data_IF_224873100559
#
_entry.id   IF_224873100559
#
_cell.length_a   1.000
_cell.length_b   1.000
_cell.length_c   1.000
_cell.angle_alpha   90.00
_cell.angle_beta   90.00
_cell.angle_gamma   90.00
#
_symmetry.space_group_name_H-M   'P 1'
#
loop_
_entity.id
_entity.type
_entity.pdbx_description
1 polymer ?
#
# COMPACT_ATOMS: atom_id res chain seq x y z
N UNK A 1 -25.73 -93.19 17.24
CA UNK A 1 -25.11 -91.98 17.84
C UNK A 1 -25.50 -90.97 17.58
N UNK A 2 -26.24 -90.03 17.85
CA UNK A 2 -26.68 -88.79 16.95
C UNK A 2 -26.32 -87.74 17.65
N UNK A 3 -25.83 -86.85 16.00
CA UNK A 3 -25.10 -85.63 15.98
C UNK A 3 -25.67 -84.53 16.44
N UNK A 4 -25.60 -83.84 17.21
CA UNK A 4 -26.82 -82.50 17.65
C UNK A 4 -26.44 -81.33 16.83
N UNK A 5 -27.84 -80.88 16.00
CA UNK A 5 -27.85 -79.52 14.97
C UNK A 5 -27.95 -78.24 15.87
N UNK A 6 -26.70 -77.35 16.38
CA UNK A 6 -26.96 -76.28 16.95
C UNK A 6 -27.22 -75.24 15.76
N UNK A 7 -28.41 -75.17 15.67
CA UNK A 7 -28.86 -73.76 14.99
C UNK A 7 -28.24 -72.77 15.15
N UNK A 8 -26.98 -72.32 14.02
CA UNK A 8 -26.64 -70.29 14.61
C UNK A 8 -27.30 -69.26 13.86
N UNK A 9 -28.38 -68.75 14.71
CA UNK A 9 -28.69 -67.56 14.01
C UNK A 9 -27.71 -66.83 14.48
N UNK A 10 -27.41 -66.31 12.81
CA UNK A 10 -26.43 -64.86 12.65
C UNK A 10 -27.75 -64.12 12.72
N UNK A 11 -27.33 -63.15 13.58
CA UNK A 11 -27.72 -61.99 14.40
C UNK A 11 -26.43 -60.90 13.60
N UNK A 12 -27.37 -60.21 12.50
CA UNK A 12 -26.80 -59.15 11.75
C UNK A 12 -26.76 -57.89 12.51
N UNK A 13 -25.70 -57.41 12.74
CA UNK A 13 -25.86 -55.96 13.41
C UNK A 13 -25.65 -54.96 12.46
N UNK A 14 -26.75 -54.55 12.04
CA UNK A 14 -26.41 -53.08 11.12
C UNK A 14 -25.69 -52.09 11.49
N UNK A 15 -24.52 -51.50 11.80
CA UNK A 15 -23.82 -50.95 11.74
C UNK A 15 -24.09 -49.27 10.47
N UNK A 16 -25.26 -48.65 11.51
CA UNK A 16 -25.31 -47.32 10.51
C UNK A 16 -24.45 -46.48 11.16
N UNK A 17 -23.66 -46.04 10.49
CA UNK A 17 -22.62 -44.83 10.93
C UNK A 17 -22.66 -43.92 9.73
N UNK A 18 -23.78 -43.18 10.88
CA UNK A 18 -24.34 -41.16 10.54
C UNK A 18 -23.22 -41.07 10.04
N UNK A 19 -22.46 -40.46 8.98
CA UNK A 19 -21.28 -39.49 8.58
C UNK A 19 -22.60 -37.86 9.17
N UNK A 20 -21.94 -37.60 10.32
CA UNK A 20 -22.13 -35.75 10.61
C UNK A 20 -20.99 -35.40 9.61
N UNK A 21 -21.83 -35.05 8.12
CA UNK A 21 -20.65 -34.24 7.46
C UNK A 21 -20.64 -32.59 8.15
N UNK A 22 -19.67 -32.63 8.84
CA UNK A 22 -19.70 -30.77 9.18
C UNK A 22 -19.67 -30.20 7.89
N UNK A 23 -20.66 -29.15 7.18
CA UNK A 23 -20.86 -28.78 6.63
C UNK A 23 -19.94 -26.97 7.36
N UNK A 24 -18.73 -26.99 6.12
CA UNK A 24 -17.81 -25.51 6.26
C UNK A 24 -18.88 -24.60 6.08
N UNK A 25 -18.79 -23.79 6.88
CA UNK A 25 -20.18 -22.59 6.86
C UNK A 25 -19.55 -21.85 5.21
N UNK A 26 -19.92 -21.90 3.87
CA UNK A 26 -20.03 -21.10 2.98
C UNK A 26 -19.25 -19.80 3.08
N UNK A 27 -18.48 -19.63 2.66
CA UNK A 27 -17.81 -18.41 2.75
C UNK A 27 -18.84 -17.22 2.48
N UNK A 28 -19.23 -16.20 3.34
CA UNK A 28 -20.25 -15.31 3.15
C UNK A 28 -19.61 -14.25 2.31
N UNK A 29 -20.48 -14.51 1.07
CA UNK A 29 -19.98 -13.55 -0.22
C UNK A 29 -19.72 -12.63 0.33
N UNK A 30 -18.73 -11.83 0.34
CA UNK A 30 -18.15 -10.28 0.71
C UNK A 30 -19.47 -9.31 -0.29
N UNK A 31 -20.20 -8.70 0.27
CA UNK A 31 -21.37 -8.35 -0.28
C UNK A 31 -20.49 -6.96 -0.63
N UNK A 32 -20.56 -7.01 -1.95
CA UNK A 32 -19.46 -5.60 -2.78
C UNK A 32 -20.56 -4.60 -1.88
N UNK A 33 -19.33 -3.82 -1.45
CA UNK A 33 -19.75 -2.40 -1.37
C UNK A 33 -19.75 -1.56 -2.60
N UNK A 34 -20.84 -1.60 -3.37
CA UNK A 34 -20.86 -0.77 -4.18
C UNK A 34 -20.26 0.81 -3.89
N UNK A 35 -19.50 1.31 -3.60
CA UNK A 35 -19.21 2.68 -2.97
C UNK A 35 -18.77 3.17 -4.25
N UNK A 36 -19.65 4.22 -5.16
CA UNK A 36 -19.40 5.36 -6.08
C UNK A 36 -18.23 6.11 -5.39
N UNK A 37 -17.03 5.75 -5.87
CA UNK A 37 -15.88 7.05 -5.43
C UNK A 37 -16.00 7.64 -6.35
N UNK A 38 -15.72 9.23 -5.86
CA UNK A 38 -15.48 10.33 -7.37
C UNK A 38 -13.71 9.90 -7.74
N UNK A 39 -13.96 9.75 -8.75
CA UNK A 39 -12.80 9.65 -9.44
C UNK A 39 -12.98 10.70 -10.88
N UNK A 40 -13.27 12.32 -10.44
CA UNK A 40 -13.69 12.81 -11.27
C UNK A 40 -11.79 13.82 -11.56
N UNK A 41 -10.80 13.80 -10.70
CA UNK A 41 -9.43 13.97 -11.07
C UNK A 41 -9.14 12.83 -11.60
N UNK A 42 -8.62 12.73 -12.96
CA UNK A 42 -7.72 11.62 -13.52
C UNK A 42 -6.27 11.33 -13.01
N UNK A 43 -6.02 10.75 -13.17
CA UNK A 43 -4.20 10.40 -12.85
C UNK A 43 -3.40 11.57 -12.89
N UNK A 44 -2.93 12.00 -14.23
CA UNK A 44 -2.40 13.26 -14.41
C UNK A 44 -2.62 14.48 -12.90
N UNK A 45 -3.78 14.35 -13.04
CA UNK A 45 -4.14 15.86 -12.10
C UNK A 45 -4.36 15.13 -10.56
N UNK A 46 -4.60 14.48 -10.60
CA UNK A 46 -4.03 13.45 -9.18
C UNK A 46 -2.18 13.94 -8.57
N UNK A 47 -1.77 13.45 -9.90
CA UNK A 47 -0.39 13.30 -9.71
C UNK A 47 -0.09 15.15 -9.32
N UNK A 48 -0.35 16.06 -10.28
CA UNK A 48 0.11 17.38 -10.41
C UNK A 48 -0.61 18.72 -9.42
N UNK A 49 -1.84 17.78 -8.77
CA UNK A 49 -2.26 18.89 -7.78
C UNK A 49 -2.29 18.40 -6.43
N UNK A 50 -2.10 17.15 -6.07
CA UNK A 50 -2.42 16.56 -5.27
C UNK A 50 -1.09 15.87 -4.63
N UNK A 51 -0.09 15.10 -5.23
CA UNK A 51 0.55 14.22 -5.18
C UNK A 51 1.86 15.48 -5.73
N UNK A 52 2.30 15.71 -6.03
CA UNK A 52 3.52 16.46 -6.75
C UNK A 52 3.77 17.65 -5.73
N UNK A 53 3.00 18.63 -5.11
CA UNK A 53 2.95 19.58 -4.26
C UNK A 53 3.39 19.11 -2.76
N UNK A 54 2.59 17.74 -2.29
CA UNK A 54 3.29 17.11 -1.28
C UNK A 54 4.55 16.63 -0.98
N UNK A 55 4.76 15.88 -2.04
CA UNK A 55 5.99 15.09 -1.90
C UNK A 55 7.55 16.26 -2.71
N UNK A 56 7.07 17.35 -2.92
CA UNK A 56 8.13 18.42 -2.98
C UNK A 56 8.25 18.89 -1.57
N UNK A 57 7.33 18.96 -0.87
CA UNK A 57 7.54 20.09 0.19
C UNK A 57 8.10 19.08 1.47
N UNK A 58 8.06 17.48 0.89
CA UNK A 58 8.59 16.97 1.93
C UNK A 58 10.25 16.63 1.32
N UNK A 59 10.19 16.82 0.45
CA UNK A 59 12.26 16.83 -0.27
C UNK A 59 12.83 18.43 0.29
N UNK A 60 12.17 18.85 0.08
CA UNK A 60 12.46 20.29 0.17
C UNK A 60 12.92 20.95 1.49
N UNK A 61 12.20 20.07 2.53
CA UNK A 61 12.01 20.10 3.52
C UNK A 61 13.06 18.76 4.51
N UNK A 62 14.07 18.36 3.96
CA UNK A 62 14.65 16.99 3.97
C UNK A 62 16.26 16.99 3.60
N UNK A 63 17.11 16.95 4.48
CA UNK A 63 18.58 17.09 3.65
C UNK A 63 19.58 18.38 3.92
N UNK A 64 20.16 18.64 2.74
CA UNK A 64 21.04 19.91 3.33
C UNK A 64 21.55 20.39 1.74
N UNK A 65 21.82 21.88 1.89
CA UNK A 65 22.83 22.65 0.55
C UNK A 65 23.60 22.86 1.26
N UNK A 66 24.76 22.90 0.03
CA UNK A 66 25.83 23.21 0.18
C UNK A 66 26.13 24.11 -0.96
N UNK A 67 26.47 25.43 -0.97
CA UNK A 67 26.81 25.67 -2.15
C UNK A 67 27.65 27.43 -1.71
N UNK A 68 27.86 28.38 -2.58
CA UNK A 68 28.84 29.25 -2.43
C UNK A 68 28.83 30.56 -1.12
N UNK A 69 27.66 30.12 -0.46
CA UNK A 69 27.21 30.45 0.62
C UNK A 69 27.30 29.77 1.76
N UNK A 70 27.83 28.76 1.61
CA UNK A 70 27.62 27.87 2.74
C UNK A 70 26.94 26.57 3.29
N UNK A 71 26.89 25.87 4.32
CA UNK A 71 25.98 24.77 4.16
C UNK A 71 25.00 24.88 5.12
N UNK A 72 23.68 25.04 4.71
CA UNK A 72 22.42 24.32 5.19
C UNK A 72 21.74 23.61 5.46
N UNK A 73 21.14 22.85 6.42
CA UNK A 73 19.57 22.22 6.76
C UNK A 73 18.71 22.73 6.46
N UNK A 74 18.24 21.62 5.77
CA UNK A 74 16.88 22.12 5.10
C UNK A 74 15.48 21.88 6.10
N UNK A 75 16.15 20.78 7.26
CA UNK A 75 14.88 20.36 7.90
C UNK A 75 14.14 21.03 8.98
N UNK A 76 12.70 20.92 9.16
CA UNK A 76 11.99 21.66 9.82
C UNK A 76 12.98 21.90 11.33
N UNK A 77 12.67 22.93 11.94
CA UNK A 77 13.61 23.80 13.25
C UNK A 77 12.39 24.37 14.25
N UNK A 78 10.86 23.94 14.19
CA UNK A 78 9.87 24.16 15.00
C UNK A 78 8.93 23.10 14.94
N UNK A 79 8.09 23.12 16.21
CA UNK A 79 7.37 21.53 16.18
C UNK A 79 5.81 22.34 15.21
N UNK A 80 5.53 23.12 14.80
CA UNK A 80 4.73 23.67 13.46
C UNK A 80 5.06 23.13 11.95
N UNK A 81 6.92 23.85 11.95
CA UNK A 81 7.15 22.85 10.55
C UNK A 81 6.88 21.46 10.89
N UNK A 82 7.78 20.83 11.61
CA UNK A 82 7.45 19.68 11.86
C UNK A 82 6.02 18.94 11.56
N UNK A 83 5.26 19.55 12.29
CA UNK A 83 3.52 19.45 12.05
C UNK A 83 2.94 19.33 10.88
N UNK A 84 3.93 20.24 9.70
CA UNK A 84 3.20 20.87 8.40
C UNK A 84 3.52 19.61 7.40
N UNK A 85 5.17 19.10 7.43
CA UNK A 85 5.41 17.81 6.82
C UNK A 85 4.98 17.25 6.66
N UNK A 86 4.69 16.81 8.58
CA UNK A 86 3.57 15.11 8.80
C UNK A 86 2.12 15.42 7.92
N UNK A 87 1.85 16.50 8.22
CA UNK A 87 0.33 16.80 6.87
C UNK A 87 0.78 16.77 5.08
N UNK A 88 1.74 17.16 5.41
CA UNK A 88 1.83 16.60 3.36
C UNK A 88 2.71 15.01 3.53
N UNK A 89 2.86 14.25 4.24
CA UNK A 89 3.45 13.20 4.30
C UNK A 89 2.10 12.67 4.54
N UNK A 90 1.03 12.71 5.29
CA UNK A 90 -0.65 12.12 5.29
C UNK A 90 -1.19 12.02 3.71
N UNK A 91 -1.26 13.57 3.25
CA UNK A 91 -1.61 13.37 2.14
C UNK A 91 -1.05 12.57 1.01
N UNK A 92 0.54 12.02 0.91
CA UNK A 92 0.56 11.23 0.31
C UNK A 92 0.32 9.54 0.91
N UNK A 93 0.19 9.15 1.76
CA UNK A 93 -0.34 8.33 2.70
C UNK A 93 -1.89 7.68 1.52
N UNK A 94 -2.46 8.96 1.92
CA UNK A 94 -3.80 9.59 1.18
C UNK A 94 -3.99 8.83 -0.05
N UNK A 95 -3.25 9.26 -1.01
CA UNK A 95 -2.91 9.29 -2.65
C UNK A 95 -2.68 8.18 -2.52
N UNK A 96 -1.77 7.04 -2.11
CA UNK A 96 -1.80 5.60 -2.27
C UNK A 96 -2.88 5.09 -2.34
N UNK A 97 -3.68 5.24 -1.36
CA UNK A 97 -4.91 4.80 -1.09
C UNK A 97 -6.46 5.02 -2.36
N UNK A 98 -5.83 6.36 -3.03
CA UNK A 98 -6.71 7.12 -3.97
C UNK A 98 -6.22 6.43 -5.50
N UNK A 99 -5.19 6.22 -5.59
CA UNK A 99 -4.68 5.19 -6.95
C UNK A 99 -4.96 3.83 -7.05
N UNK A 100 -5.14 3.33 -5.74
CA UNK A 100 -6.02 2.00 -5.55
C UNK A 100 -7.24 1.86 -5.98
N UNK A 101 -8.15 3.17 -5.67
CA UNK A 101 -9.64 2.90 -5.93
C UNK A 101 -10.11 2.11 -7.16
N UNK A 102 -11.14 1.39 -7.16
CA UNK A 102 -11.77 0.75 -8.26
C UNK A 102 -12.26 2.42 -9.47
N UNK A 103 -12.06 1.88 -10.75
CA UNK A 103 -11.82 2.91 -11.56
C UNK A 103 -10.96 4.28 -11.74
N UNK A 104 -9.67 3.97 -11.09
CA UNK A 104 -8.97 4.50 -11.24
C UNK A 104 -7.76 3.66 -11.16
N UNK A 105 -7.10 2.71 -10.78
CA UNK A 105 -6.33 1.89 -10.60
C UNK A 105 -6.05 1.43 -12.35
N UNK A 106 -4.78 1.08 -12.45
CA UNK A 106 -4.51 0.23 -14.37
C UNK A 106 -4.72 -1.42 -13.96
N UNK A 107 -4.43 -1.54 -13.15
CA UNK A 107 -4.55 -3.27 -13.04
C UNK A 107 -4.26 -3.58 -11.40
N UNK A 108 -4.57 -5.05 -11.54
CA UNK A 108 -4.79 -5.54 -10.31
C UNK A 108 -3.67 -5.66 -9.22
N UNK A 109 -2.37 -5.65 -10.32
CA UNK A 109 -1.23 -6.52 -10.25
C UNK A 109 0.14 -5.39 -9.00
N UNK A 110 0.72 -5.10 -10.33
CA UNK A 110 1.93 -3.73 -10.30
C UNK A 110 1.43 -2.44 -9.54
N UNK A 111 0.05 -2.15 -10.17
CA UNK A 111 -0.48 -0.87 -9.74
C UNK A 111 -0.96 -1.05 -8.49
N UNK A 112 -1.49 -2.09 -8.34
CA UNK A 112 -1.75 -1.94 -6.29
C UNK A 112 -0.66 -2.36 -5.57
N UNK A 113 0.49 -2.40 -6.17
CA UNK A 113 2.37 -2.55 -5.34
C UNK A 113 2.48 -1.67 -5.17
N UNK A 114 2.57 -1.18 -6.19
CA UNK A 114 3.15 0.88 -6.10
C UNK A 114 2.40 1.76 -5.38
N UNK A 115 0.83 1.58 -5.50
CA UNK A 115 -0.17 2.03 -5.06
C UNK A 115 0.26 2.29 -2.92
N UNK A 116 0.17 0.32 -2.46
CA UNK A 116 0.48 0.44 -1.64
C UNK A 116 1.92 0.76 -0.87
N UNK A 117 2.89 0.88 -1.77
CA UNK A 117 4.37 1.16 -1.71
C UNK A 117 4.35 2.65 -1.24
N UNK A 118 3.70 3.70 -2.05
CA UNK A 118 3.32 5.02 -1.77
C UNK A 118 2.53 4.97 -0.52
N UNK A 119 1.97 5.02 -0.49
CA UNK A 119 1.47 5.02 1.26
C UNK A 119 2.39 4.86 2.56
N UNK A 120 2.73 2.93 2.32
CA UNK A 120 4.17 2.97 3.13
C UNK A 120 5.44 3.84 3.21
N UNK A 121 5.51 4.86 1.73
CA UNK A 121 6.67 5.63 1.82
C UNK A 121 6.43 6.93 2.53
N UNK A 122 4.68 7.80 2.80
CA UNK A 122 4.34 8.14 3.46
C UNK A 122 4.13 8.21 4.65
N UNK A 123 3.37 6.58 5.31
CA UNK A 123 3.95 6.42 6.26
C UNK A 123 5.03 7.07 7.47
N UNK A 124 6.23 5.89 6.42
CA UNK A 124 7.30 6.47 7.67
C UNK A 124 7.93 7.96 7.13
N UNK A 125 7.74 8.63 5.94
CA UNK A 125 8.06 10.27 6.49
C UNK A 125 7.00 10.74 8.20
N UNK A 126 5.71 10.38 7.57
CA UNK A 126 5.04 11.16 8.59
C UNK A 126 5.38 10.38 10.05
N UNK A 127 5.59 9.31 10.54
CA UNK A 127 6.33 8.72 11.78
C UNK A 127 7.44 9.70 11.75
N UNK A 128 8.60 9.86 11.06
CA UNK A 128 10.24 10.26 11.11
C UNK A 128 9.71 11.86 11.58
N UNK A 129 8.40 12.11 10.52
CA UNK A 129 8.59 13.81 11.28
C UNK A 129 7.46 14.19 12.39
N UNK A 130 6.76 13.24 12.92
CA UNK A 130 6.21 13.25 14.43
C UNK A 130 6.90 12.87 15.17
N UNK A 131 8.34 12.02 15.42
CA UNK A 131 10.10 11.88 16.22
C UNK A 131 10.80 13.41 15.64
N UNK A 132 10.30 13.98 14.79
CA UNK A 132 11.59 14.99 14.73
C UNK A 132 12.99 14.37 14.16
N UNK A 133 12.42 12.92 13.21
CA UNK A 133 14.11 12.42 13.15
C UNK A 133 14.50 12.84 12.06
N UNK A 134 15.27 13.75 12.05
CA UNK A 134 16.17 14.15 10.67
C UNK A 134 16.72 12.77 9.53
N UNK A 135 17.00 11.81 10.21
CA UNK A 135 17.42 10.75 9.67
C UNK A 135 16.49 10.01 8.49
N UNK A 136 15.79 9.78 9.45
CA UNK A 136 14.44 9.00 9.16
C UNK A 136 13.93 9.47 8.16
N UNK A 137 13.52 10.94 8.43
CA UNK A 137 12.45 11.52 7.50
C UNK A 137 13.72 11.44 6.02
N UNK A 138 15.13 11.71 6.10
CA UNK A 138 15.54 11.80 5.18
C UNK A 138 15.59 10.31 3.95
N UNK A 139 16.13 9.54 4.57
CA UNK A 139 15.46 8.38 4.87
C UNK A 139 14.07 8.07 3.56
N UNK A 140 13.33 8.05 4.74
CA UNK A 140 11.55 8.09 3.94
C UNK A 140 11.43 9.52 2.74
N UNK A 141 12.07 10.26 2.48
CA UNK A 141 11.97 11.00 0.51
C UNK A 141 13.17 9.91 -0.08
N UNK A 142 13.98 9.23 0.05
CA UNK A 142 14.78 8.52 -0.43
C UNK A 142 13.47 7.42 -0.97
N UNK A 143 12.93 6.75 -0.57
CA UNK A 143 11.62 5.81 -0.25
C UNK A 143 11.00 5.98 -1.06
N UNK A 144 10.28 7.29 -0.76
CA UNK A 144 9.41 7.83 -1.76
C UNK A 144 9.88 7.78 -3.26
N UNK A 145 10.77 8.86 -3.09
CA UNK A 145 11.60 9.08 -4.93
C UNK A 145 11.44 7.25 -5.46
N UNK A 146 12.11 6.26 -4.52
CA UNK A 146 12.14 5.18 -5.22
C UNK A 146 11.05 4.60 -5.90
N UNK A 147 9.96 4.67 -5.21
CA UNK A 147 8.65 4.40 -5.11
C UNK A 147 8.02 5.05 -6.56
N UNK A 148 8.05 6.41 -6.54
CA UNK A 148 7.75 7.03 -7.79
C UNK A 148 8.45 6.75 -8.92
N UNK A 149 9.56 6.45 -9.03
CA UNK A 149 10.33 6.35 -10.14
C UNK A 149 10.23 4.81 -10.64
N UNK A 150 10.12 3.65 -9.66
CA UNK A 150 9.56 2.52 -10.24
C UNK A 150 8.46 2.82 -11.20
N UNK A 151 7.01 3.46 -10.46
CA UNK A 151 5.84 3.25 -11.03
C UNK A 151 5.60 3.90 -12.36
N UNK A 152 6.68 4.87 -12.50
CA UNK A 152 6.27 5.66 -13.30
C UNK A 152 7.41 4.83 -14.79
N UNK A 153 8.52 4.00 -14.80
CA UNK A 153 9.02 3.40 -15.54
C UNK A 153 8.08 2.46 -16.15
N UNK A 154 7.08 1.99 -15.31
CA UNK A 154 6.40 0.83 -15.90
C UNK A 154 5.05 1.87 -16.48
N UNK A 155 4.25 2.72 -15.76
CA UNK A 155 2.52 3.32 -16.88
C UNK A 155 3.05 4.47 -16.91
N UNK A 156 4.40 5.18 -16.50
CA UNK A 156 4.50 6.83 -17.32
C UNK A 156 5.85 6.86 -17.98
N UNK A 157 6.68 6.52 -18.83
CA UNK A 157 7.90 6.23 -18.95
C UNK A 157 8.43 7.37 -20.05
N UNK A 158 7.40 8.40 -20.28
CA UNK A 158 8.09 9.41 -21.10
C UNK A 158 7.82 10.87 -19.59
N UNK A 159 7.44 10.22 -18.48
CA UNK A 159 7.48 10.80 -17.49
C UNK A 159 8.98 10.75 -16.56
N UNK A 160 9.05 9.26 -16.36
CA UNK A 160 10.54 8.61 -16.18
C UNK A 160 11.45 8.93 -16.56
N UNK A 161 11.65 9.26 -18.26
CA UNK A 161 12.60 9.79 -18.63
C UNK A 161 13.53 11.23 -18.84
N UNK A 162 12.37 11.91 -17.90
CA UNK A 162 12.68 13.21 -17.11
C UNK A 162 13.68 13.05 -15.91
N UNK A 163 13.60 11.96 -15.25
CA UNK A 163 14.55 11.70 -13.97
C UNK A 163 15.77 10.62 -14.64
N UNK A 164 16.54 10.59 -15.45
CA UNK A 164 17.23 9.91 -15.92
C UNK A 164 18.58 10.85 -16.76
N UNK A 165 18.99 11.28 -15.60
CA UNK A 165 20.16 12.47 -15.92
C UNK A 165 21.14 11.59 -16.50
N UNK A 166 21.68 10.12 -17.00
CA UNK A 166 22.46 9.72 -17.21
C UNK A 166 22.91 9.74 -18.78
N UNK A 167 22.33 11.10 -19.29
CA UNK A 167 22.09 11.50 -20.60
C UNK A 167 22.55 12.73 -20.91
N UNK A 168 23.88 12.89 -20.81
CA UNK A 168 24.41 14.41 -20.72
C UNK A 168 25.75 14.07 -19.94
#
# INVERSE_FOLDING_TARGET
>A
MPINRISLTLLSFLLITTLSACSAPEPESATEVNANYNVELNIAQLMSLVLEPASDTLWESGGWVLDAYGYEELYPTTDDGWAFVQAQAAIVVETGNMLALPGRAEDDDAWMIYSEGLSEAGIMAMEAAEAQNKEAFFQAGGQLYSVCTACHQSYSPDVASRFDNSAD
#
